data_IF_244235302768
#
_entry.id   IF_244235302768
#
_cell.length_a   1.000
_cell.length_b   1.000
_cell.length_c   1.000
_cell.angle_alpha   90.00
_cell.angle_beta   90.00
_cell.angle_gamma   90.00
#
_symmetry.space_group_name_H-M   'P 1'
#
loop_
_entity.id
_entity.type
_entity.pdbx_description
1 polymer ?
#
# COMPACT_ATOMS: atom_id res chain seq x y z
N UNK A 1 16.09 9.95 -31.75
CA UNK A 1 16.24 10.10 -29.87
C UNK A 1 15.30 9.97 -28.91
N UNK A 2 15.33 9.13 -28.05
CA UNK A 2 14.44 9.27 -27.10
C UNK A 2 14.64 9.92 -26.32
N UNK A 3 13.35 10.97 -25.92
CA UNK A 3 12.92 11.67 -24.94
C UNK A 3 13.46 11.47 -23.27
N UNK A 4 13.94 12.30 -22.89
CA UNK A 4 14.09 12.04 -21.43
C UNK A 4 12.67 11.76 -20.82
N UNK A 5 11.65 12.37 -20.92
CA UNK A 5 10.01 11.62 -20.40
C UNK A 5 9.79 10.57 -20.23
N UNK A 6 10.40 10.08 -21.63
CA UNK A 6 10.14 8.26 -22.02
C UNK A 6 11.17 7.58 -21.67
N UNK A 7 12.02 7.56 -21.05
CA UNK A 7 13.00 6.84 -20.05
C UNK A 7 12.17 6.03 -19.01
N UNK A 8 11.86 5.04 -18.89
CA UNK A 8 11.92 4.29 -17.76
C UNK A 8 12.54 4.12 -17.05
N UNK A 9 11.93 4.87 -15.56
CA UNK A 9 13.00 4.81 -14.81
C UNK A 9 12.80 3.67 -13.57
N UNK A 10 13.79 2.84 -13.46
CA UNK A 10 14.02 1.67 -12.26
C UNK A 10 14.48 2.07 -10.89
N UNK A 11 13.76 1.06 -10.05
CA UNK A 11 13.94 1.37 -8.42
C UNK A 11 15.52 0.44 -8.51
N UNK A 12 16.69 0.25 -7.29
CA UNK A 12 16.99 -0.79 -7.33
C UNK A 12 16.62 -2.17 -7.34
N UNK A 13 15.43 -2.29 -6.45
CA UNK A 13 14.46 -3.62 -6.71
C UNK A 13 14.01 -4.05 -7.64
N UNK A 14 14.29 -3.61 -9.34
CA UNK A 14 13.28 -3.88 -10.09
C UNK A 14 14.92 -4.45 -11.10
N UNK A 15 15.97 -3.70 -10.67
CA UNK A 15 17.09 -4.48 -11.56
C UNK A 15 17.78 -5.92 -10.67
N UNK A 16 18.34 -6.02 -11.80
CA UNK A 16 19.34 -7.72 -11.18
C UNK A 16 20.45 -6.94 -10.27
N UNK A 17 20.53 -7.91 -9.32
CA UNK A 17 21.10 -7.75 -7.66
C UNK A 17 22.50 -7.57 -8.57
N UNK A 18 23.07 -7.60 -9.71
CA UNK A 18 24.62 -7.46 -9.78
C UNK A 18 24.54 -5.75 -10.27
N UNK A 19 23.97 -5.30 -10.83
CA UNK A 19 24.01 -3.67 -10.97
C UNK A 19 23.48 -2.96 -9.65
N UNK A 20 22.52 -3.69 -8.61
CA UNK A 20 22.45 -2.89 -7.15
C UNK A 20 23.81 -3.23 -6.51
N UNK A 21 24.53 -3.90 -6.24
CA UNK A 21 25.49 -4.29 -5.59
C UNK A 21 26.69 -3.09 -5.50
N UNK A 22 26.60 -2.47 -7.31
CA UNK A 22 27.75 -1.21 -7.71
C UNK A 22 27.52 -0.33 -6.74
N UNK A 23 25.86 0.12 -5.86
CA UNK A 23 25.63 1.43 -5.66
C UNK A 23 25.08 1.26 -4.21
N UNK A 24 25.33 1.14 -2.83
CA UNK A 24 25.68 0.47 -1.53
C UNK A 24 24.37 1.44 -1.11
N UNK A 25 24.80 2.57 -1.38
CA UNK A 25 24.44 4.18 -0.79
C UNK A 25 22.85 4.13 -1.16
N UNK A 26 22.28 3.87 -2.58
CA UNK A 26 21.08 3.79 -3.12
C UNK A 26 19.93 2.83 -2.75
N UNK A 27 21.17 1.44 -2.52
CA UNK A 27 20.03 0.55 -1.90
C UNK A 27 19.93 0.96 -0.28
N UNK A 28 20.59 1.05 0.18
CA UNK A 28 20.24 1.73 1.62
C UNK A 28 19.07 2.78 2.01
N UNK A 29 19.02 3.73 0.75
CA UNK A 29 18.36 4.52 0.85
C UNK A 29 16.95 4.27 0.32
N UNK A 30 16.61 3.22 -0.35
CA UNK A 30 15.67 2.04 -1.14
C UNK A 30 15.39 1.75 -0.01
N UNK A 31 15.92 0.76 0.63
CA UNK A 31 15.45 -0.41 1.76
C UNK A 31 14.85 0.79 2.88
N UNK A 32 15.35 1.75 3.48
CA UNK A 32 14.39 2.63 4.44
C UNK A 32 13.75 3.33 3.61
N UNK A 33 13.30 3.87 2.80
CA UNK A 33 11.78 4.05 1.97
C UNK A 33 11.17 3.25 1.79
N UNK A 34 10.89 2.30 1.39
CA UNK A 34 10.65 0.66 1.47
C UNK A 34 10.05 0.78 2.88
N UNK A 35 10.81 0.70 3.63
CA UNK A 35 9.93 0.50 5.12
C UNK A 35 9.26 1.23 5.70
N UNK A 36 9.93 2.80 5.07
CA UNK A 36 8.70 3.67 5.34
C UNK A 36 7.45 3.52 4.47
N UNK A 37 7.39 3.34 3.25
CA UNK A 37 5.82 3.58 2.61
C UNK A 37 5.27 2.19 3.77
N UNK A 38 6.00 0.65 3.40
CA UNK A 38 4.92 -0.06 4.14
C UNK A 38 4.38 0.45 5.02
N UNK A 39 4.94 0.76 6.00
CA UNK A 39 4.71 0.93 7.34
C UNK A 39 3.41 2.72 7.53
N UNK A 40 3.80 3.07 6.28
CA UNK A 40 2.81 4.66 6.51
C UNK A 40 1.20 3.86 6.14
N UNK A 41 1.81 2.93 4.96
CA UNK A 41 0.62 2.08 4.11
C UNK A 41 -0.43 1.61 5.02
N UNK A 42 -0.08 0.55 5.93
CA UNK A 42 -0.43 0.32 7.47
C UNK A 42 -1.36 1.21 8.13
N UNK A 43 -0.54 2.32 8.07
CA UNK A 43 -1.54 3.04 8.93
C UNK A 43 -2.95 3.67 8.27
N UNK A 44 -2.17 4.15 7.58
CA UNK A 44 -3.52 4.63 6.45
C UNK A 44 -4.55 3.37 5.86
N UNK A 45 -4.44 1.99 6.09
CA UNK A 45 -5.30 1.13 5.91
C UNK A 45 -5.96 0.86 6.91
N UNK A 46 -5.06 0.77 8.40
CA UNK A 46 -6.31 0.74 9.77
C UNK A 46 -7.00 2.25 10.24
N UNK A 47 -6.54 3.39 9.30
CA UNK A 47 -7.51 4.54 9.28
C UNK A 47 -8.93 4.47 8.55
N UNK A 48 -8.38 3.72 7.06
CA UNK A 48 -9.52 3.60 6.39
C UNK A 48 -10.62 2.43 6.77
N UNK A 49 -10.23 1.13 6.98
CA UNK A 49 -10.73 0.17 7.77
C UNK A 49 -11.78 1.20 9.13
N UNK A 50 -11.04 1.68 9.85
CA UNK A 50 -11.67 2.59 11.01
C UNK A 50 -12.89 3.21 10.49
N UNK A 51 -12.79 4.22 9.40
CA UNK A 51 -13.93 4.94 8.46
C UNK A 51 -14.58 4.02 7.74
N UNK A 52 -14.37 3.08 7.41
CA UNK A 52 -15.34 2.20 6.82
C UNK A 52 -16.12 1.98 7.69
N UNK A 53 -16.20 1.39 8.99
CA UNK A 53 -16.65 0.28 9.98
C UNK A 53 -17.52 1.58 10.51
N UNK A 54 -17.02 2.46 10.45
CA UNK A 54 -18.31 3.88 11.09
C UNK A 54 -19.06 4.09 10.04
N UNK A 55 -18.91 4.03 8.92
CA UNK A 55 -19.75 4.50 7.57
C UNK A 55 -20.89 3.11 7.43
N UNK A 56 -20.61 2.41 7.78
CA UNK A 56 -21.24 1.21 8.00
C UNK A 56 -22.26 0.97 8.65
N UNK A 57 -21.35 1.45 10.00
CA UNK A 57 -22.86 1.55 11.34
C UNK A 57 -23.84 2.27 11.16
N UNK A 58 -23.11 3.80 10.59
CA UNK A 58 -23.98 5.08 10.01
C UNK A 58 -24.55 4.94 9.03
N UNK A 59 -24.71 4.09 7.98
CA UNK A 59 -25.49 3.51 6.87
C UNK A 59 -26.64 2.67 7.83
N UNK A 60 -26.13 1.83 8.07
CA UNK A 60 -27.48 0.62 9.33
C UNK A 60 -28.28 1.61 10.16
N UNK A 61 -28.35 2.55 10.78
CA UNK A 61 -28.79 3.20 12.00
C UNK A 61 -29.63 4.03 11.61
N UNK A 62 -28.67 4.71 10.60
CA UNK A 62 -29.37 6.45 10.40
C UNK A 62 -29.52 6.46 8.94
N UNK A 63 -29.64 5.99 7.75
CA UNK A 63 -29.45 5.76 6.68
C UNK A 63 -31.60 5.27 5.93
N UNK A 64 -31.89 6.39 5.73
CA UNK A 64 -33.27 6.10 5.60
C UNK A 64 -33.87 6.43 4.36
N UNK A 65 -34.58 5.51 3.48
CA UNK A 65 -34.80 5.54 1.75
C UNK A 65 -33.69 5.18 1.14
N UNK A 66 -34.42 5.58 -0.27
CA UNK A 66 -33.46 5.17 -1.45
C UNK A 66 -32.15 6.18 -1.72
N UNK A 67 -32.92 7.36 -1.56
CA UNK A 67 -31.82 8.44 -2.16
C UNK A 67 -30.54 8.28 -1.45
N UNK A 68 -30.64 8.61 0.01
CA UNK A 68 -29.88 8.33 1.19
C UNK A 68 -29.03 6.89 1.28
N UNK A 69 -29.67 6.22 0.60
CA UNK A 69 -28.93 4.64 0.72
C UNK A 69 -27.82 4.61 -0.61
N UNK A 70 -28.37 5.07 -1.57
CA UNK A 70 -27.48 5.19 -2.64
C UNK A 70 -26.00 6.15 -2.59
N UNK A 71 -25.92 7.26 -1.79
CA UNK A 71 -25.21 7.84 -1.61
C UNK A 71 -24.64 7.21 -0.47
N UNK A 72 -24.80 6.82 0.60
CA UNK A 72 -24.25 5.94 1.71
C UNK A 72 -23.18 4.76 0.56
N UNK A 73 -24.05 3.80 -0.41
CA UNK A 73 -23.42 2.79 -0.78
C UNK A 73 -22.16 3.31 -1.82
N UNK A 74 -22.41 4.46 -2.10
CA UNK A 74 -21.47 4.95 -3.20
C UNK A 74 -20.19 5.76 -2.68
N UNK A 75 -20.31 5.87 -1.01
CA UNK A 75 -19.20 5.89 -0.08
C UNK A 75 -18.43 5.46 0.38
N UNK A 76 -19.44 3.84 0.60
CA UNK A 76 -18.97 3.07 0.84
C UNK A 76 -17.99 2.14 -0.03
N UNK A 77 -18.61 2.50 -1.44
CA UNK A 77 -17.81 1.34 -2.81
C UNK A 77 -16.22 2.25 -2.68
N UNK A 78 -16.43 4.41 -2.85
CA UNK A 78 -14.98 4.93 -2.40
C UNK A 78 -14.13 4.13 -1.17
N UNK A 79 -14.51 3.84 -0.12
CA UNK A 79 -13.50 3.52 0.36
C UNK A 79 -12.96 2.28 0.57
N UNK A 80 -13.98 1.40 -0.08
CA UNK A 80 -13.23 0.00 0.12
C UNK A 80 -12.23 -0.06 -1.54
N UNK A 81 -12.77 0.90 -2.46
CA UNK A 81 -11.90 1.34 -3.37
C UNK A 81 -10.23 1.98 -3.47
N UNK A 82 -10.42 2.60 -2.39
CA UNK A 82 -9.43 3.44 -1.57
C UNK A 82 -8.63 2.54 -0.45
N UNK A 83 -9.00 1.59 0.24
CA UNK A 83 -8.29 0.34 0.67
C UNK A 83 -7.68 -0.69 0.09
N UNK A 84 -8.26 -0.95 -1.15
CA UNK A 84 -7.64 -1.82 -2.24
C UNK A 84 -6.22 -1.22 -2.56
N UNK A 85 -6.39 0.22 -3.29
CA UNK A 85 -5.21 1.21 -3.45
C UNK A 85 -4.07 0.75 -2.60
N UNK A 86 -4.65 1.12 -1.29
CA UNK A 86 -3.87 0.79 0.15
C UNK A 86 -2.77 -0.04 0.45
N UNK A 87 -3.65 -1.61 0.07
CA UNK A 87 -3.13 -2.76 0.71
C UNK A 87 -2.17 -2.69 -0.98
N UNK A 88 -2.33 -2.84 -2.20
CA UNK A 88 -1.24 -2.99 -3.07
C UNK A 88 -0.94 -1.87 -2.86
N UNK A 89 -0.37 -0.72 -2.50
CA UNK A 89 0.76 -0.05 -2.20
C UNK A 89 1.55 -0.63 -1.25
N UNK A 90 0.96 -1.19 -0.24
CA UNK A 90 1.58 -2.12 1.23
C UNK A 90 2.20 -3.04 0.47
N UNK A 91 1.86 -3.86 -0.30
CA UNK A 91 2.27 -5.48 -1.07
C UNK A 91 3.46 -4.91 -1.53
N UNK A 92 3.36 -4.39 -2.75
CA UNK A 92 4.62 -3.28 -3.63
C UNK A 92 5.67 -3.00 -2.86
N UNK A 93 5.44 -2.10 -1.57
CA UNK A 93 6.54 -2.02 -0.93
C UNK A 93 6.87 -2.98 -0.03
N UNK A 94 6.31 -4.15 0.68
CA UNK A 94 6.66 -4.94 1.47
C UNK A 94 7.57 -6.50 0.78
N UNK A 95 7.00 -6.42 -0.92
CA UNK A 95 8.14 -7.19 -1.60
C UNK A 95 9.19 -6.66 -2.21
N UNK A 96 9.42 -5.05 -2.15
CA UNK A 96 10.33 -4.36 -2.90
C UNK A 96 11.75 -4.45 -1.11
N UNK A 97 11.00 -4.43 -0.31
CA UNK A 97 11.72 -4.04 1.07
C UNK A 97 11.77 -5.44 0.87
N UNK A 98 12.06 -6.66 0.68
CA UNK A 98 11.98 -8.64 0.54
C UNK A 98 12.92 -8.75 0.06
N UNK A 99 13.13 -7.80 -1.29
CA UNK A 99 13.64 -8.61 -2.28
C UNK A 99 15.54 -7.48 -1.60
N UNK A 100 15.27 -6.37 -1.14
CA UNK A 100 16.58 -5.75 -0.69
C UNK A 100 17.34 -6.42 0.64
N UNK A 101 16.58 -6.42 1.83
CA UNK A 101 16.78 -7.20 2.56
C UNK A 101 16.87 -8.24 2.91
N UNK A 102 16.30 -9.31 2.32
CA UNK A 102 16.30 -10.51 2.43
C UNK A 102 15.38 -11.23 3.71
N UNK A 103 15.27 -12.01 3.47
CA UNK A 103 14.69 -12.75 4.94
C UNK A 103 15.40 -12.60 6.46
N UNK A 104 14.59 -11.99 7.55
CA UNK A 104 15.07 -11.51 9.15
C UNK A 104 13.96 -11.38 9.58
N UNK A 105 14.15 -10.67 11.08
CA UNK A 105 12.98 -10.12 11.66
C UNK A 105 12.31 -9.47 11.61
N UNK A 106 12.75 -8.71 10.40
CA UNK A 106 11.53 -7.60 9.96
C UNK A 106 10.34 -8.16 9.25
N UNK A 107 10.30 -9.48 9.02
CA UNK A 107 9.35 -9.59 8.67
C UNK A 107 8.19 -10.52 9.58
N UNK A 108 8.36 -10.18 11.23
CA UNK A 108 7.28 -9.77 12.06
C UNK A 108 6.92 -8.31 12.10
N UNK A 109 7.33 -7.96 11.36
CA UNK A 109 6.97 -6.20 11.63
C UNK A 109 6.11 -5.98 10.34
N UNK A 110 6.41 -6.56 9.53
CA UNK A 110 6.02 -6.29 8.00
C UNK A 110 5.76 -7.54 7.49
N UNK A 111 4.24 -8.24 8.24
CA UNK A 111 3.98 -9.30 7.80
C UNK A 111 2.92 -9.53 6.63
N UNK A 112 2.97 -10.47 6.14
CA UNK A 112 2.09 -10.70 4.25
C UNK A 112 0.36 -9.89 5.24
N UNK A 113 -0.13 -9.29 4.24
CA UNK A 113 -1.69 -8.94 4.24
C UNK A 113 -2.31 -9.80 3.63
N UNK A 114 -3.44 -10.57 4.15
CA UNK A 114 -4.09 -11.29 3.39
C UNK A 114 -5.63 -10.61 2.91
N UNK A 115 -6.35 -10.98 2.33
CA UNK A 115 -7.43 -10.05 1.75
C UNK A 115 -8.51 -10.50 2.80
N UNK A 116 -8.32 -11.34 3.39
CA UNK A 116 -9.04 -11.93 5.01
C UNK A 116 -8.88 -10.63 6.43
N UNK A 117 -7.64 -9.82 5.79
CA UNK A 117 -7.47 -8.78 7.17
C UNK A 117 -8.11 -7.42 6.75
N UNK A 118 -8.78 -7.53 5.56
CA UNK A 118 -9.13 -6.07 5.22
C UNK A 118 -10.75 -6.21 4.91
#
# INVERSE_FOLDING_TARGET
ESQPETCPLFLPSQLPPTICALRPLILKMEKELQYAQATDAIVELCQSLTVCTHLTKYKADQVHGQHANTCACTLLNKAEAQMDRIAEKYHVAQVSYRILAGAGEWETVLKPLSQDDI
#
